data_IF_795523852249
#
_entry.id   IF_795523852249
#
_cell.length_a   1.000
_cell.length_b   1.000
_cell.length_c   1.000
_cell.angle_alpha   90.00
_cell.angle_beta   90.00
_cell.angle_gamma   90.00
#
_symmetry.space_group_name_H-M   'P 1'
#
loop_
_entity.id
_entity.type
_entity.pdbx_description
1 polymer ?
#
# COMPACT_ATOMS: atom_id res chain seq x y z
N UNK A 1 -5.93 20.29 18.27
CA UNK A 1 -5.23 19.04 18.67
C UNK A 1 -5.09 18.41 17.13
N UNK A 2 -5.90 17.55 17.04
CA UNK A 2 -5.43 16.21 16.38
C UNK A 2 -5.60 16.94 14.49
N UNK A 3 -6.90 18.27 14.41
CA UNK A 3 -7.05 18.45 13.02
C UNK A 3 -5.89 19.80 12.98
N UNK A 4 -5.23 20.08 13.84
CA UNK A 4 -4.34 21.32 13.77
C UNK A 4 -2.70 20.46 13.70
N UNK A 5 -2.69 19.13 14.13
CA UNK A 5 -1.47 18.34 14.46
C UNK A 5 -1.34 17.84 12.51
N UNK A 6 0.12 18.05 12.14
CA UNK A 6 -0.01 17.79 10.64
C UNK A 6 1.00 16.65 10.80
N UNK A 7 1.72 15.74 10.01
CA UNK A 7 2.60 14.71 10.23
C UNK A 7 3.00 14.95 8.12
N UNK A 8 4.13 14.97 7.97
CA UNK A 8 4.76 14.84 6.85
C UNK A 8 4.89 13.10 6.67
N UNK A 9 4.16 12.62 5.40
CA UNK A 9 4.11 11.18 5.24
C UNK A 9 5.20 11.61 3.86
N UNK A 10 5.89 10.19 4.16
CA UNK A 10 6.94 9.33 3.32
C UNK A 10 6.66 8.72 2.27
N UNK A 11 5.79 8.23 2.40
CA UNK A 11 5.00 7.11 1.55
C UNK A 11 3.52 7.25 0.99
N UNK A 12 3.09 6.52 -0.14
CA UNK A 12 1.92 6.43 -0.57
C UNK A 12 1.30 7.45 -1.16
N UNK A 13 -0.31 7.53 -1.34
CA UNK A 13 -0.51 8.57 -1.78
C UNK A 13 -0.40 10.35 -1.32
N UNK A 14 0.03 10.44 -0.13
CA UNK A 14 0.53 11.45 0.50
C UNK A 14 1.74 11.94 0.68
N UNK A 15 2.93 10.76 -0.01
CA UNK A 15 4.23 10.99 -0.52
C UNK A 15 4.14 12.62 -0.60
N UNK A 16 5.09 13.26 -0.20
CA UNK A 16 5.82 14.91 -0.03
C UNK A 16 4.29 16.03 0.41
N UNK A 17 3.33 15.25 1.16
CA UNK A 17 2.18 16.29 1.95
C UNK A 17 2.11 16.20 2.70
N UNK A 18 1.46 17.37 3.89
CA UNK A 18 1.39 17.32 4.66
C UNK A 18 -0.11 17.62 4.98
N UNK A 19 -0.35 16.10 5.63
CA UNK A 19 -2.11 15.80 5.88
C UNK A 19 -2.10 15.96 7.36
N UNK A 20 -3.37 16.58 7.97
CA UNK A 20 -3.30 16.04 9.51
C UNK A 20 -3.75 14.92 9.80
N UNK A 21 -3.49 14.57 10.93
CA UNK A 21 -3.88 13.44 12.07
C UNK A 21 -5.08 13.24 12.09
N UNK A 22 -6.07 13.70 12.01
CA UNK A 22 -7.87 13.84 11.50
C UNK A 22 -8.03 13.35 10.31
N UNK A 23 -7.24 13.57 9.10
CA UNK A 23 -7.38 13.38 7.57
C UNK A 23 -6.60 11.94 7.96
N UNK A 24 -5.86 11.69 8.28
CA UNK A 24 -5.20 10.13 8.17
C UNK A 24 -6.01 9.39 9.22
N UNK A 25 -7.05 9.70 9.77
CA UNK A 25 -7.77 8.90 10.57
C UNK A 25 -9.01 8.94 9.59
N UNK A 26 -9.66 9.56 9.09
CA UNK A 26 -10.50 9.34 8.17
C UNK A 26 -10.35 8.80 6.91
N UNK A 27 -8.94 8.61 6.81
CA UNK A 27 -8.51 8.35 5.08
C UNK A 27 -8.93 6.70 5.15
N UNK A 28 -8.84 6.19 4.20
CA UNK A 28 -9.04 4.66 3.66
C UNK A 28 -7.92 4.03 4.22
N UNK A 29 -6.93 3.95 4.90
CA UNK A 29 -6.43 3.71 5.51
C UNK A 29 -6.40 2.96 6.99
N UNK A 30 -6.89 3.78 7.48
CA UNK A 30 -7.80 3.34 9.28
C UNK A 30 -9.07 3.21 8.91
N UNK A 31 -9.41 1.62 9.45
CA UNK A 31 -10.76 1.32 9.42
C UNK A 31 -11.47 1.96 10.31
N UNK A 32 -12.99 2.50 10.80
CA UNK A 32 -13.66 2.71 11.71
C UNK A 32 -13.19 2.41 13.02
N UNK A 33 -13.56 1.11 12.98
CA UNK A 33 -12.77 0.29 14.62
C UNK A 33 -11.52 1.25 14.68
N UNK A 34 -10.68 0.61 14.17
CA UNK A 34 -9.15 1.59 14.86
C UNK A 34 -9.29 2.99 14.87
N UNK A 35 -9.64 3.49 14.23
CA UNK A 35 -9.87 5.03 14.29
C UNK A 35 -10.43 5.66 15.11
N UNK A 36 -11.89 4.15 16.00
CA UNK A 36 -12.90 4.67 17.24
C UNK A 36 -11.64 4.02 18.51
N UNK A 37 -10.85 3.22 18.47
CA UNK A 37 -10.02 2.38 19.64
C UNK A 37 -9.18 4.15 19.64
N UNK A 38 -8.83 4.45 18.63
CA UNK A 38 -7.52 5.48 18.88
C UNK A 38 -7.97 6.98 19.24
N UNK A 39 -9.37 7.02 19.21
CA UNK A 39 -9.76 8.61 19.82
C UNK A 39 -10.42 8.43 20.61
N UNK A 40 -11.00 7.00 21.67
CA UNK A 40 -11.42 6.81 22.78
C UNK A 40 -9.64 6.49 23.58
N UNK A 41 -8.85 5.85 23.63
CA UNK A 41 -7.60 5.62 24.12
C UNK A 41 -7.26 7.40 24.02
N UNK A 42 -7.19 8.31 23.31
CA UNK A 42 -6.90 9.67 23.11
C UNK A 42 -7.61 10.86 24.05
N UNK A 43 -9.01 10.39 23.99
CA UNK A 43 -9.65 10.85 25.18
C UNK A 43 -9.81 10.67 26.85
N UNK A 44 -9.44 9.06 26.83
CA UNK A 44 -9.03 8.73 27.71
C UNK A 44 -7.57 9.39 28.41
N UNK A 45 -7.01 9.69 27.62
CA UNK A 45 -5.46 10.34 27.99
C UNK A 45 -4.41 9.28 28.05
N UNK A 46 -4.95 7.81 27.35
CA UNK A 46 -4.13 6.73 27.77
C UNK A 46 -2.66 6.85 26.80
N UNK A 47 -3.53 7.59 25.33
CA UNK A 47 -2.34 8.11 24.40
C UNK A 47 -2.14 9.32 24.07
N UNK A 48 -1.02 10.29 24.30
CA UNK A 48 -0.79 11.22 23.92
C UNK A 48 -0.75 11.21 22.80
N UNK A 49 -1.11 13.02 21.90
CA UNK A 49 -0.85 13.68 20.71
C UNK A 49 0.51 13.00 19.68
N UNK A 50 1.37 12.53 20.63
CA UNK A 50 2.58 11.80 19.42
C UNK A 50 2.93 10.78 19.65
N UNK A 51 2.04 10.25 20.02
CA UNK A 51 1.83 8.30 20.24
C UNK A 51 0.74 8.28 19.02
N UNK A 52 -0.23 9.14 18.92
CA UNK A 52 -1.62 8.78 17.99
C UNK A 52 -0.67 8.98 16.75
N UNK A 53 -0.09 10.40 16.49
CA UNK A 53 0.71 10.26 15.01
C UNK A 53 1.37 9.33 14.16
N UNK A 54 2.62 8.95 15.69
CA UNK A 54 3.46 7.93 15.50
C UNK A 54 2.63 6.31 15.00
N UNK A 55 0.94 5.94 15.60
CA UNK A 55 0.40 5.21 14.99
C UNK A 55 -0.27 5.03 13.50
N UNK A 56 -1.04 6.25 13.41
CA UNK A 56 -1.26 6.33 12.22
C UNK A 56 -0.43 6.38 10.87
N UNK A 57 0.93 7.24 11.19
CA UNK A 57 1.70 6.87 10.42
C UNK A 57 2.31 5.55 10.19
N UNK A 58 2.32 4.93 11.42
CA UNK A 58 2.90 3.28 11.16
C UNK A 58 1.77 2.89 10.54
N UNK A 59 0.77 2.97 10.22
CA UNK A 59 -0.74 2.31 9.89
C UNK A 59 -1.33 2.55 8.35
N UNK A 60 -0.52 3.73 7.94
CA UNK A 60 -0.50 4.41 6.35
C UNK A 60 0.84 3.55 5.73
N UNK A 61 2.10 3.91 6.25
CA UNK A 61 3.37 3.13 6.08
C UNK A 61 2.95 1.51 6.23
N UNK A 62 2.55 1.09 6.86
CA UNK A 62 1.85 -0.83 6.58
C UNK A 62 1.61 -1.31 5.59
N UNK A 63 0.14 -0.18 5.56
CA UNK A 63 -0.85 -0.74 4.29
C UNK A 63 -0.13 0.07 2.79
N UNK A 64 0.76 0.53 2.77
CA UNK A 64 1.28 0.63 1.34
C UNK A 64 2.33 0.01 1.14
N UNK A 65 2.99 -0.93 2.03
CA UNK A 65 3.96 -1.49 1.93
C UNK A 65 3.68 -2.89 1.76
N UNK A 66 2.50 -3.21 2.03
CA UNK A 66 1.19 -4.72 1.76
C UNK A 66 1.03 -4.49 0.63
N UNK A 67 0.97 -3.00 0.21
CA UNK A 67 0.63 -3.00 -1.17
C UNK A 67 1.25 -3.23 -2.04
N UNK A 68 2.85 -2.60 -2.13
CA UNK A 68 4.31 -2.19 -3.62
C UNK A 68 4.17 -3.91 -3.30
N UNK A 69 4.22 -5.04 -2.43
CA UNK A 69 4.36 -6.19 -2.07
C UNK A 69 3.28 -7.04 -2.91
N UNK A 70 1.93 -6.51 -3.04
CA UNK A 70 1.62 -7.67 -3.68
C UNK A 70 1.41 -7.06 -5.32
N UNK A 71 1.80 -5.78 -5.73
CA UNK A 71 1.95 -5.59 -7.24
C UNK A 71 3.24 -6.21 -7.81
N UNK A 72 4.14 -6.31 -6.76
CA UNK A 72 5.58 -7.16 -7.21
C UNK A 72 5.37 -8.79 -7.65
N UNK A 73 4.77 -9.47 -7.39
CA UNK A 73 3.87 -10.95 -7.33
C UNK A 73 3.17 -11.25 -8.33
N UNK A 74 3.21 -9.93 -9.50
CA UNK A 74 2.53 -10.47 -10.87
C UNK A 74 3.21 -10.77 -11.90
N UNK A 75 4.37 -10.45 -11.33
CA UNK A 75 5.71 -11.02 -12.55
C UNK A 75 5.76 -12.65 -13.11
N UNK A 76 4.44 -12.91 -13.25
CA UNK A 76 4.80 -14.51 -13.59
C UNK A 76 5.86 -14.92 -14.35
N UNK A 77 6.70 -15.58 -14.53
CA UNK A 77 7.91 -15.74 -15.20
C UNK A 77 7.60 -17.18 -16.12
N UNK A 78 6.42 -16.50 -17.35
CA UNK A 78 6.14 -17.15 -18.30
C UNK A 78 7.41 -17.43 -19.27
N UNK A 79 8.05 -18.31 -19.33
CA UNK A 79 9.16 -19.05 -19.46
C UNK A 79 8.50 -20.06 -20.65
N UNK A 80 8.38 -19.61 -21.63
CA UNK A 80 7.60 -20.59 -22.77
C UNK A 80 8.96 -21.17 -23.55
N UNK A 81 9.53 -22.08 -23.45
CA UNK A 81 10.70 -22.84 -24.14
C UNK A 81 9.93 -23.40 -25.35
N UNK A 82 8.97 -22.26 -26.33
CA UNK A 82 9.82 -22.79 -27.44
C UNK A 82 10.98 -21.88 -27.69
N UNK A 83 12.05 -22.96 -28.30
CA UNK A 83 11.74 -23.80 -29.56
C UNK A 83 12.71 -25.25 -29.09
N UNK A 84 11.92 -26.47 -29.50
CA UNK A 84 13.20 -27.11 -30.21
C UNK A 84 12.59 -27.95 -31.85
N UNK A 85 13.38 -27.30 -32.87
CA UNK A 85 13.54 -28.67 -33.59
C UNK A 85 13.80 -29.57 -33.65
N UNK A 86 13.79 -30.86 -34.41
CA UNK A 86 13.44 -30.85 -36.12
C UNK A 86 11.57 -30.87 -36.41
N UNK A 87 11.35 -31.68 -37.36
CA UNK A 87 11.73 -32.65 -38.48
C UNK A 87 11.17 -31.66 -39.68
N UNK A 88 11.63 -32.11 -40.97
CA UNK A 88 11.52 -32.33 -42.36
C UNK A 88 9.95 -32.62 -42.88
N UNK A 89 9.05 -32.00 -43.78
CA UNK A 89 8.51 -32.62 -44.53
C UNK A 89 8.12 -31.86 -45.79
N UNK A 90 9.06 -31.54 -47.33
CA UNK A 90 8.76 -31.83 -48.21
C UNK A 90 7.78 -30.93 -48.90
N UNK A 91 8.53 -29.77 -50.10
CA UNK A 91 7.20 -29.04 -50.91
C UNK A 91 6.55 -29.68 -51.59
N UNK A 92 5.38 -29.42 -51.79
CA UNK A 92 4.12 -29.25 -52.59
C UNK A 92 4.08 -28.04 -53.71
N UNK A 93 4.57 -28.07 -55.00
CA UNK A 93 4.42 -26.99 -55.68
C UNK A 93 3.57 -27.14 -56.86
N UNK A 94 2.79 -26.21 -57.34
CA UNK A 94 1.57 -26.12 -57.74
C UNK A 94 2.33 -26.63 -59.58
N UNK A 95 1.49 -27.23 -60.49
CA UNK A 95 1.65 -27.59 -62.02
C UNK A 95 0.05 -28.25 -62.44
#
# INVERSE_FOLDING_TARGET
ALKTTVVDMEVGEFRGHKVSVWDLLHSKYIPEENRKELLELYQAGELTLEQVKMVVSTIVTKAEAARAEKSASEDSPRAESTVAETEDTHLLEDS
#
